data_IF_721069608216
#
_entry.id   IF_721069608216
#
_cell.length_a   1.000
_cell.length_b   1.000
_cell.length_c   1.000
_cell.angle_alpha   90.00
_cell.angle_beta   90.00
_cell.angle_gamma   90.00
#
_symmetry.space_group_name_H-M   'P 1'
#
loop_
_entity.id
_entity.type
_entity.pdbx_description
1 polymer ?
#
# COMPACT_ATOMS: atom_id res chain seq x y z
N UNK A 1 4.15 13.20 -20.31
CA UNK A 1 3.12 12.06 -19.94
C UNK A 1 2.05 12.70 -19.67
N UNK A 2 0.85 11.39 -20.44
CA UNK A 2 -0.46 11.75 -20.11
C UNK A 2 -1.03 12.16 -18.52
N UNK A 3 -1.66 12.84 -18.27
CA UNK A 3 -2.58 13.30 -17.08
C UNK A 3 -2.80 11.87 -16.32
N UNK A 4 -3.48 10.80 -17.07
CA UNK A 4 -3.63 9.78 -16.21
C UNK A 4 -2.56 8.48 -15.89
N UNK A 5 -1.27 8.64 -16.84
CA UNK A 5 -0.53 8.11 -16.38
C UNK A 5 0.86 8.48 -15.07
N UNK A 6 0.42 10.13 -15.10
CA UNK A 6 0.77 10.55 -13.72
C UNK A 6 0.04 10.39 -12.75
N UNK A 7 -1.03 10.74 -12.73
CA UNK A 7 -2.00 10.05 -11.90
C UNK A 7 -1.52 8.59 -11.33
N UNK A 8 -1.21 7.68 -12.13
CA UNK A 8 -1.54 6.13 -11.68
C UNK A 8 -0.22 6.00 -11.55
N UNK A 9 1.04 6.69 -11.42
CA UNK A 9 2.50 6.46 -10.85
C UNK A 9 2.47 6.78 -9.66
N UNK A 10 1.73 8.52 -9.45
CA UNK A 10 1.74 9.18 -8.22
C UNK A 10 0.60 7.91 -6.85
N UNK A 11 -0.39 7.58 -7.36
CA UNK A 11 -0.74 6.58 -6.15
C UNK A 11 -0.43 5.19 -6.29
N UNK A 12 0.40 4.37 -7.45
CA UNK A 12 1.01 3.16 -7.13
C UNK A 12 2.23 3.29 -6.10
N UNK A 13 3.02 4.96 -6.17
CA UNK A 13 3.99 5.31 -5.31
C UNK A 13 3.45 5.52 -3.94
N UNK A 14 2.65 6.13 -3.40
CA UNK A 14 1.51 6.71 -2.44
C UNK A 14 1.01 5.12 -2.10
N UNK A 15 0.82 4.39 -2.50
CA UNK A 15 0.28 2.91 -1.97
C UNK A 15 1.93 2.16 -1.18
N UNK A 16 2.79 2.15 -2.21
CA UNK A 16 4.34 1.62 -1.64
C UNK A 16 4.57 2.38 -0.70
N UNK A 17 4.78 3.37 -0.49
CA UNK A 17 4.80 4.11 0.62
C UNK A 17 4.43 3.74 1.73
N UNK A 18 2.63 3.57 1.73
CA UNK A 18 2.14 2.80 2.95
C UNK A 18 2.18 1.43 3.43
N UNK A 19 2.38 0.97 2.20
CA UNK A 19 3.16 -0.78 2.55
C UNK A 19 4.69 -0.40 3.33
N UNK A 20 5.26 0.34 2.73
CA UNK A 20 6.41 0.45 3.59
C UNK A 20 6.73 1.08 4.84
N UNK A 21 5.53 2.00 5.14
CA UNK A 21 5.17 2.47 6.36
C UNK A 21 5.03 1.08 7.28
N UNK A 22 3.63 0.48 7.01
CA UNK A 22 3.50 -0.84 7.30
C UNK A 22 4.38 -1.49 7.59
N UNK A 23 5.12 -1.84 7.12
CA UNK A 23 6.42 -3.05 7.26
C UNK A 23 7.27 -2.68 8.32
N UNK A 24 7.83 -0.77 8.59
CA UNK A 24 9.03 -0.51 9.04
C UNK A 24 8.21 -0.43 10.65
N UNK A 25 6.68 -0.03 10.55
CA UNK A 25 6.40 0.26 11.94
C UNK A 25 5.84 -0.94 12.52
N UNK A 26 5.38 -2.02 11.75
CA UNK A 26 4.72 -3.30 12.20
C UNK A 26 3.92 -3.22 12.69
N UNK A 27 2.42 -1.77 11.74
CA UNK A 27 1.56 -1.50 12.12
C UNK A 27 0.60 -1.05 10.68
N UNK A 28 -0.82 -1.86 10.62
CA UNK A 28 -1.83 -1.08 10.02
C UNK A 28 -2.74 -0.08 10.12
N UNK A 29 -3.18 0.59 9.02
CA UNK A 29 -4.72 1.15 9.50
C UNK A 29 -6.00 0.52 9.71
N UNK A 30 -6.41 0.47 10.73
CA UNK A 30 -7.82 -0.77 11.16
C UNK A 30 -8.72 0.35 10.51
N UNK A 31 -9.67 -0.57 9.42
CA UNK A 31 -10.71 0.63 8.71
C UNK A 31 -11.88 0.10 9.80
N UNK A 32 -12.03 -0.29 10.56
CA UNK A 32 -13.18 -0.91 11.59
C UNK A 32 -13.06 -0.14 13.07
N UNK A 33 -11.90 -0.01 13.04
CA UNK A 33 -11.74 1.07 14.19
C UNK A 33 -10.52 2.48 14.02
N UNK A 34 -10.74 3.17 13.09
CA UNK A 34 -10.18 4.12 12.45
C UNK A 34 -8.73 4.46 13.13
N UNK A 35 -7.95 3.54 13.27
CA UNK A 35 -6.72 3.75 14.02
C UNK A 35 -5.70 2.78 13.52
N UNK A 36 -4.29 3.11 13.99
CA UNK A 36 -3.15 2.64 13.84
C UNK A 36 -3.52 1.28 15.18
N UNK A 37 -3.50 -0.10 14.14
CA UNK A 37 -3.26 -1.24 15.14
C UNK A 37 -1.64 -1.94 14.46
N UNK A 38 -1.14 -2.46 15.98
CA UNK A 38 -0.32 -3.37 15.40
C UNK A 38 -0.19 -4.01 15.33
N UNK A 39 0.58 -5.36 14.09
CA UNK A 39 0.71 -6.47 13.42
C UNK A 39 -0.36 -7.79 14.30
N UNK A 40 0.02 -7.49 15.28
CA UNK A 40 -0.14 -8.63 16.28
C UNK A 40 -1.96 -8.61 16.67
N UNK A 41 -2.35 -7.40 16.68
CA UNK A 41 -4.06 -7.48 16.51
C UNK A 41 -4.64 -8.06 15.67
N UNK A 42 -4.36 -8.50 14.58
CA UNK A 42 -4.99 -9.05 12.90
C UNK A 42 -3.49 -9.16 12.11
N UNK A 43 -3.15 -10.82 12.37
CA UNK A 43 -1.79 -10.55 11.74
C UNK A 43 -2.14 -10.86 10.13
N UNK A 44 -3.40 -11.64 9.82
CA UNK A 44 -3.86 -11.52 8.57
C UNK A 44 -4.45 -10.29 8.13
N UNK A 45 -4.94 -9.22 8.34
CA UNK A 45 -5.45 -8.46 7.79
C UNK A 45 -3.94 -7.37 7.44
N UNK A 46 -2.87 -7.55 8.07
CA UNK A 46 -1.66 -6.83 7.88
C UNK A 46 -0.87 -7.20 7.02
N UNK A 47 -0.68 -8.88 6.83
CA UNK A 47 -0.18 -9.52 5.76
C UNK A 47 -0.90 -8.96 4.20
N UNK A 48 -2.78 -9.19 4.49
CA UNK A 48 -3.17 -9.02 3.54
C UNK A 48 -2.89 -7.40 2.76
N UNK A 49 -3.13 -6.25 3.48
CA UNK A 49 -2.34 -4.97 3.15
C UNK A 49 -1.29 -4.96 2.70
N UNK A 50 -0.17 -5.45 3.43
CA UNK A 50 1.64 -6.01 2.17
C UNK A 50 1.08 -6.42 1.22
N UNK A 51 1.05 -7.79 1.01
CA UNK A 51 0.90 -8.35 -0.22
C UNK A 51 0.16 -7.45 -1.44
N UNK A 52 -1.21 -7.42 -0.84
CA UNK A 52 -2.00 -6.53 -1.93
C UNK A 52 -1.67 -5.46 -2.23
N UNK A 53 -1.14 -4.33 -1.12
CA UNK A 53 -0.37 -3.12 -1.56
C UNK A 53 0.73 -3.38 -2.46
N UNK A 54 1.25 -4.28 -1.82
CA UNK A 54 2.88 -4.09 -3.07
C UNK A 54 2.14 -4.58 -4.37
N UNK A 55 1.67 -5.48 -4.47
CA UNK A 55 1.16 -6.05 -5.84
C UNK A 55 0.24 -5.15 -6.57
N UNK A 56 -0.28 -4.82 -6.22
CA UNK A 56 -0.91 -3.04 -6.63
C UNK A 56 -0.43 -2.39 -7.21
N UNK A 57 0.79 -1.52 -6.10
CA UNK A 57 1.59 -0.63 -5.96
C UNK A 57 2.55 -1.00 -7.25
N UNK A 58 3.11 -2.24 -6.96
CA UNK A 58 4.10 -2.41 -8.13
C UNK A 58 3.56 -2.36 -9.78
N UNK A 59 2.34 -3.04 -9.64
CA UNK A 59 1.47 -2.93 -11.06
C UNK A 59 1.28 -1.72 -11.63
N UNK A 60 1.27 -1.13 -10.75
CA UNK A 60 0.33 0.70 -11.38
C UNK A 60 1.57 1.31 -11.72
N UNK A 61 2.98 1.37 -11.27
CA UNK A 61 4.20 1.73 -11.10
C UNK A 61 4.84 1.11 -12.80
N UNK A 62 4.41 -0.37 -13.04
CA UNK A 62 5.02 -1.08 -14.15
C UNK A 62 4.46 -0.80 -15.23
N UNK A 63 3.04 -0.46 -15.32
CA UNK A 63 2.13 -0.53 -16.31
C UNK A 63 2.44 1.29 -16.83
N UNK A 64 2.88 1.98 -16.29
CA UNK A 64 3.46 3.13 -16.77
C UNK A 64 4.72 3.27 -17.17
N UNK A 65 5.64 2.37 -16.84
CA UNK A 65 7.00 2.57 -17.06
C UNK A 65 7.23 1.50 -18.35
N UNK A 66 6.69 -0.01 -18.22
CA UNK A 66 6.71 -0.82 -19.49
C UNK A 66 5.97 -0.45 -20.59
#
# INVERSE_FOLDING_TARGET
>A
MEIVSIARLLLGTIVLLYVSNCWLNQRFWSRKHFSWKPREYWPEVFWFNIILGTIMGAYMISSVVL
#
